data_IF_322477275817
#
_entry.id   IF_322477275817
#
_cell.length_a   1.000
_cell.length_b   1.000
_cell.length_c   1.000
_cell.angle_alpha   90.00
_cell.angle_beta   90.00
_cell.angle_gamma   90.00
#
_symmetry.space_group_name_H-M   'P 1'
#
loop_
_entity.id
_entity.type
_entity.pdbx_description
1 polymer ?
#
# COMPACT_ATOMS: atom_id res chain seq x y z
N UNK A 1 -21.08 12.57 15.43
CA UNK A 1 -20.61 11.24 14.26
C UNK A 1 -19.21 10.92 14.63
N UNK A 2 -19.24 9.86 14.91
CA UNK A 2 -17.62 9.46 14.86
C UNK A 2 -17.06 9.80 13.75
N UNK A 3 -15.42 10.87 13.96
CA UNK A 3 -14.70 10.45 12.83
C UNK A 3 -14.25 9.55 12.06
N UNK A 4 -14.37 9.47 10.87
CA UNK A 4 -14.24 7.89 10.07
C UNK A 4 -12.41 8.19 10.52
N UNK A 5 -12.09 7.92 10.74
CA UNK A 5 -10.67 7.90 10.79
C UNK A 5 -10.03 7.28 10.22
N UNK A 6 -9.97 7.01 8.82
CA UNK A 6 -9.33 6.20 7.47
C UNK A 6 -8.06 6.98 8.00
N UNK A 7 -6.83 6.83 8.98
CA UNK A 7 -5.18 6.92 9.40
C UNK A 7 -5.34 5.83 8.33
N UNK A 8 -5.00 5.87 7.08
CA UNK A 8 -4.47 5.57 6.11
C UNK A 8 -2.91 5.37 6.26
N UNK A 9 -2.48 4.17 6.85
CA UNK A 9 -1.31 3.76 7.46
C UNK A 9 -0.75 4.05 5.47
N UNK A 10 0.54 4.39 5.03
CA UNK A 10 1.25 4.64 3.57
C UNK A 10 0.73 3.06 2.91
N UNK A 11 0.18 3.07 1.83
CA UNK A 11 0.47 1.81 1.19
C UNK A 11 1.68 1.01 0.86
N UNK A 12 2.93 1.88 1.06
CA UNK A 12 3.83 1.49 1.44
C UNK A 12 4.15 0.24 2.75
N UNK A 13 3.59 0.72 3.99
CA UNK A 13 3.35 0.15 4.94
C UNK A 13 2.51 -0.99 5.00
N UNK A 14 1.58 -0.99 4.72
CA UNK A 14 0.51 -2.27 4.20
C UNK A 14 1.08 -3.37 3.50
N UNK A 15 2.09 -2.90 2.73
CA UNK A 15 2.89 -3.82 1.38
C UNK A 15 3.59 -4.49 2.14
N UNK A 16 4.25 -4.13 3.09
CA UNK A 16 5.52 -4.43 4.04
C UNK A 16 7.22 -3.90 3.38
N UNK A 17 7.07 -2.73 2.18
CA UNK A 17 8.00 -2.69 1.67
C UNK A 17 9.58 -2.36 2.65
N UNK A 18 9.09 -1.61 3.85
CA UNK A 18 10.76 -1.68 4.50
C UNK A 18 11.39 -2.81 4.83
N UNK A 19 10.60 -4.09 5.78
CA UNK A 19 10.93 -5.03 5.73
C UNK A 19 12.00 -5.84 4.75
N UNK A 20 11.31 -5.79 3.40
CA UNK A 20 11.65 -6.33 2.16
C UNK A 20 13.22 -5.48 2.10
N UNK A 21 13.29 -4.22 2.21
CA UNK A 21 14.60 -3.48 1.89
C UNK A 21 15.38 -3.85 3.04
N UNK A 22 14.99 -3.59 4.31
CA UNK A 22 15.71 -4.44 5.55
C UNK A 22 16.21 -5.64 5.41
N UNK A 23 15.42 -6.29 4.95
CA UNK A 23 16.13 -8.10 4.88
C UNK A 23 17.17 -7.88 3.36
N UNK A 24 17.01 -7.57 2.74
CA UNK A 24 18.15 -7.33 1.38
C UNK A 24 19.37 -6.34 1.92
N UNK A 25 19.16 -5.42 2.70
CA UNK A 25 20.36 -4.27 3.87
C UNK A 25 21.24 -5.56 4.54
N UNK A 26 20.22 -6.59 5.12
CA UNK A 26 21.14 -7.93 5.79
C UNK A 26 21.32 -8.78 5.06
N UNK A 27 20.89 -9.22 3.92
CA UNK A 27 21.53 -9.94 2.98
C UNK A 27 23.15 -9.34 2.54
N UNK A 28 23.20 -8.33 1.84
CA UNK A 28 24.94 -7.51 1.63
C UNK A 28 25.45 -7.70 2.89
N UNK A 29 25.11 -7.27 3.78
CA UNK A 29 25.51 -7.40 5.22
C UNK A 29 26.37 -9.01 5.49
N UNK A 30 25.37 -10.07 6.02
CA UNK A 30 25.53 -11.33 5.36
C UNK A 30 26.46 -11.79 4.49
N UNK A 31 26.70 -11.66 3.40
CA UNK A 31 27.19 -11.90 2.43
C UNK A 31 28.58 -10.81 2.68
N UNK A 32 28.96 -10.07 2.98
CA UNK A 32 30.08 -9.81 3.57
C UNK A 32 30.73 -10.19 4.31
N UNK A 33 29.84 -10.57 5.46
CA UNK A 33 30.45 -11.59 6.60
C UNK A 33 30.57 -13.09 5.86
N UNK A 34 30.62 -13.22 4.83
CA UNK A 34 31.42 -14.45 4.58
C UNK A 34 29.69 -15.93 4.67
N UNK A 35 28.67 -15.23 5.66
CA UNK A 35 27.84 -16.19 6.44
C UNK A 35 26.87 -17.06 5.12
N UNK A 36 26.64 -16.22 3.84
CA UNK A 36 25.52 -16.35 2.63
C UNK A 36 26.56 -16.88 1.51
N UNK A 37 26.53 -17.30 0.78
CA UNK A 37 27.14 -17.26 -0.64
C UNK A 37 27.01 -16.12 -1.87
N UNK A 38 27.30 -16.07 -2.61
CA UNK A 38 26.65 -15.08 -3.81
C UNK A 38 25.83 -15.52 -4.53
N UNK A 39 25.27 -16.43 -4.44
CA UNK A 39 23.87 -17.21 -5.13
C UNK A 39 22.89 -17.00 -4.40
N UNK A 40 23.00 -17.28 -2.97
CA UNK A 40 21.93 -16.92 -2.41
C UNK A 40 21.34 -16.06 -2.02
N UNK A 41 22.53 -14.80 -1.94
CA UNK A 41 22.33 -13.52 -2.15
C UNK A 41 21.69 -12.76 -3.50
N UNK A 42 22.12 -13.13 -4.22
CA UNK A 42 21.37 -13.25 -6.13
C UNK A 42 19.62 -13.84 -5.97
N UNK A 43 19.71 -14.99 -5.34
CA UNK A 43 18.25 -15.58 -5.16
C UNK A 43 17.16 -15.14 -4.42
N UNK A 44 17.98 -14.43 -3.40
CA UNK A 44 17.19 -13.34 -2.58
C UNK A 44 16.56 -12.34 -3.15
N UNK A 45 17.21 -11.71 -3.85
CA UNK A 45 17.51 -10.26 -4.33
C UNK A 45 16.55 -10.43 -5.53
N UNK A 46 16.41 -11.69 -6.90
CA UNK A 46 15.58 -12.01 -7.59
C UNK A 46 14.31 -11.94 -6.74
N UNK A 47 13.75 -12.55 -6.15
CA UNK A 47 12.59 -12.83 -5.48
C UNK A 47 12.15 -11.21 -4.88
N UNK A 48 13.39 -10.66 -4.38
CA UNK A 48 12.65 -9.36 -3.82
C UNK A 48 12.07 -8.52 -4.97
N UNK A 49 12.86 -8.58 -6.14
CA UNK A 49 12.34 -7.95 -7.51
C UNK A 49 10.83 -8.17 -7.98
N UNK A 50 9.98 -9.77 -7.47
CA UNK A 50 9.11 -10.08 -8.01
C UNK A 50 8.42 -9.71 -7.27
N UNK A 51 8.71 -9.21 -5.98
CA UNK A 51 7.46 -8.61 -4.93
C UNK A 51 7.26 -7.59 -5.18
N UNK A 52 8.74 -6.36 -5.51
CA UNK A 52 8.54 -4.89 -6.16
C UNK A 52 7.68 -5.16 -7.31
N UNK A 53 7.56 -5.68 -8.35
CA UNK A 53 6.74 -5.76 -9.48
C UNK A 53 5.35 -6.12 -8.99
N UNK A 54 5.03 -7.24 -8.05
CA UNK A 54 3.29 -7.51 -7.89
C UNK A 54 3.23 -5.89 -7.07
N UNK A 55 4.07 -5.20 -6.29
CA UNK A 55 3.70 -3.98 -5.70
C UNK A 55 3.57 -3.11 -7.12
N UNK A 56 4.01 -2.74 -7.90
CA UNK A 56 4.00 -1.62 -8.93
C UNK A 56 2.23 -2.59 -9.70
N UNK A 57 2.40 -3.58 -9.86
CA UNK A 57 0.50 -3.66 -10.34
C UNK A 57 -0.24 -3.43 -9.31
N UNK A 58 0.03 -3.50 -8.26
CA UNK A 58 -1.39 -3.67 -7.11
C UNK A 58 -1.37 -1.95 -7.27
N UNK A 59 -0.56 -0.97 -7.43
CA UNK A 59 -0.43 0.39 -7.37
C UNK A 59 -0.92 1.06 -8.88
N UNK A 60 -0.87 0.48 -9.95
CA UNK A 60 -1.20 0.81 -10.89
C UNK A 60 -2.53 0.33 -11.41
N UNK A 61 -3.12 -0.64 -10.81
CA UNK A 61 -4.64 -1.30 -10.98
C UNK A 61 -5.17 -0.96 -9.64
N UNK A 62 -4.48 -0.09 -8.62
CA UNK A 62 -5.88 0.64 -7.75
C UNK A 62 -6.04 1.82 -8.57
N UNK A 63 -4.64 2.39 -8.23
CA UNK A 63 -4.78 3.77 -9.54
C UNK A 63 -5.90 3.85 -10.91
N UNK A 64 -6.02 2.35 -11.60
CA UNK A 64 -6.88 2.39 -13.23
C UNK A 64 -7.84 2.11 -12.54
N UNK A 65 -8.42 1.84 -11.27
CA UNK A 65 -10.04 1.45 -10.75
C UNK A 65 -10.55 2.74 -9.80
N UNK A 66 -9.60 3.81 -9.47
CA UNK A 66 -10.05 5.01 -9.15
C UNK A 66 -10.41 5.69 -9.73
N UNK A 67 -9.70 6.03 -11.21
CA UNK A 67 -9.72 6.94 -12.40
C UNK A 67 -11.26 5.98 -12.98
N UNK A 68 -11.88 4.92 -13.13
CA UNK A 68 -12.54 4.42 -13.99
C UNK A 68 -13.85 4.58 -12.66
N UNK A 69 -14.20 5.27 -11.24
CA UNK A 69 -14.97 5.21 -10.55
C UNK A 69 -15.86 5.84 -10.83
N UNK A 70 -17.62 5.69 -11.30
CA UNK A 70 -18.36 6.24 -10.46
C UNK A 70 -18.46 7.33 -9.38
N UNK A 71 -18.71 8.47 -9.78
CA UNK A 71 -19.30 9.08 -8.69
C UNK A 71 -19.90 8.51 -7.72
N UNK A 72 -20.00 8.46 -6.36
CA UNK A 72 -20.60 7.87 -5.22
C UNK A 72 -21.71 8.60 -5.44
N UNK A 73 -23.07 8.23 -5.46
CA UNK A 73 -24.28 8.79 -5.41
C UNK A 73 -24.61 9.59 -3.89
N UNK A 74 -24.63 11.04 -4.13
CA UNK A 74 -24.80 11.62 -2.85
C UNK A 74 -26.01 10.87 -2.10
N UNK A 75 -26.21 10.89 -0.75
CA UNK A 75 -26.77 10.29 -0.04
C UNK A 75 -27.81 11.47 -0.06
N UNK A 76 -29.13 11.28 -0.78
CA UNK A 76 -29.94 12.75 -0.34
C UNK A 76 -30.06 12.64 1.36
N UNK A 77 -29.82 13.96 1.68
CA UNK A 77 -29.69 14.47 3.21
C UNK A 77 -31.28 14.52 3.15
N UNK A 78 -32.25 14.47 3.91
CA UNK A 78 -33.52 14.92 4.26
C UNK A 78 -33.92 16.33 4.64
N UNK A 79 -34.40 16.82 3.86
CA UNK A 79 -34.56 18.37 3.93
C UNK A 79 -35.87 18.53 5.21
N UNK A 80 -35.90 18.35 6.21
CA UNK A 80 -36.22 19.01 7.42
C UNK A 80 -36.88 20.19 7.12
N UNK A 81 -38.34 20.64 6.89
CA UNK A 81 -38.54 21.80 6.83
C UNK A 81 -38.74 22.16 7.84
N UNK A 82 -38.41 22.74 9.07
CA UNK A 82 -38.73 23.46 10.49
C UNK A 82 -39.12 25.18 9.26
N UNK A 83 -40.46 24.38 8.73
CA UNK A 83 -41.30 26.42 8.86
C UNK A 83 -41.47 26.65 9.87
N UNK A 84 -40.75 27.69 10.72
CA UNK A 84 -41.02 28.49 11.47
C UNK A 84 -42.26 29.23 10.90
N UNK A 85 -43.67 29.89 11.57
CA UNK A 85 -44.57 29.93 11.42
C UNK A 85 -45.95 29.94 12.06
N UNK A 86 -46.45 30.42 13.21
CA UNK A 86 -46.38 31.28 13.84
C UNK A 86 -47.39 31.52 15.01
#
# INVERSE_FOLDING_TARGET
MPSRDYVSAPVSEALGMNDIIQGLVGDLEQLRAGKIGVNDAVARSQLAKQIFNGVRLYLNGSKMLSDMAKPAAQPAIPQTKEQVDG
#
